data_IF_859349933237
#
_entry.id   IF_859349933237
#
_cell.length_a   1.000
_cell.length_b   1.000
_cell.length_c   1.000
_cell.angle_alpha   90.00
_cell.angle_beta   90.00
_cell.angle_gamma   90.00
#
_symmetry.space_group_name_H-M   'P 1'
#
loop_
_entity.id
_entity.type
_entity.pdbx_description
1 polymer ?
#
# COMPACT_ATOMS: atom_id res chain seq x y z
N UNK A 1 -7.20 -16.82 7.81
CA UNK A 1 -7.98 -15.34 6.82
C UNK A 1 -7.13 -14.44 7.62
N UNK A 2 -5.84 -13.89 7.51
CA UNK A 2 -5.55 -12.90 8.10
C UNK A 2 -6.43 -11.86 8.16
N UNK A 3 -6.55 -11.06 8.81
CA UNK A 3 -6.80 -9.28 9.25
C UNK A 3 -6.06 -7.90 8.66
N UNK A 4 -6.69 -7.58 8.13
CA UNK A 4 -5.80 -6.29 7.26
C UNK A 4 -6.52 -5.06 7.87
N UNK A 5 -5.99 -4.28 8.69
CA UNK A 5 -6.63 -3.24 9.64
C UNK A 5 -6.02 -1.89 8.56
N UNK A 6 -6.81 -1.20 7.98
CA UNK A 6 -6.50 -0.33 7.50
C UNK A 6 -6.71 0.77 8.56
N UNK A 7 -6.00 1.82 8.27
CA UNK A 7 -5.89 2.80 9.40
C UNK A 7 -6.36 4.29 9.11
N UNK A 8 -7.09 5.11 9.63
CA UNK A 8 -7.70 6.17 9.40
C UNK A 8 -7.27 7.24 8.39
N UNK A 9 -7.46 7.31 7.43
CA UNK A 9 -7.19 8.34 6.38
C UNK A 9 -8.30 9.20 5.82
N UNK A 10 -7.91 11.02 5.92
CA UNK A 10 -8.99 11.37 6.01
C UNK A 10 -9.22 11.18 4.19
N UNK A 11 -8.81 11.02 3.34
CA UNK A 11 -9.16 10.79 2.19
C UNK A 11 -9.48 9.22 1.69
N UNK A 12 -8.84 8.26 2.14
CA UNK A 12 -9.17 6.83 1.46
C UNK A 12 -9.97 5.78 2.00
N UNK A 13 -10.11 6.41 3.79
CA UNK A 13 -10.57 5.58 4.38
C UNK A 13 -10.76 6.34 6.24
N UNK A 14 -11.93 7.29 6.49
CA UNK A 14 -12.13 8.55 6.79
C UNK A 14 -12.07 7.56 8.08
N UNK A 15 -12.87 6.34 8.74
CA UNK A 15 -13.05 5.74 9.80
C UNK A 15 -11.98 4.88 10.65
N UNK A 16 -11.37 4.67 9.08
CA UNK A 16 -10.27 3.47 9.32
C UNK A 16 -11.02 1.81 9.00
N UNK A 17 -10.54 0.78 8.81
CA UNK A 17 -11.65 -0.39 8.67
C UNK A 17 -10.36 -1.62 9.05
N UNK A 18 -11.31 -2.75 8.81
CA UNK A 18 -10.91 -4.03 9.22
C UNK A 18 -11.11 -5.01 7.84
N UNK A 19 -10.11 -5.75 7.59
CA UNK A 19 -11.16 -6.51 6.07
C UNK A 19 -10.67 -7.97 6.55
N UNK A 20 -11.09 -9.13 5.87
CA UNK A 20 -10.44 -10.38 5.68
C UNK A 20 -9.69 -10.59 4.66
N UNK A 21 -8.34 -10.99 4.55
CA UNK A 21 -7.80 -11.50 3.02
C UNK A 21 -7.36 -12.97 3.29
N UNK A 22 -6.81 -13.68 2.05
CA UNK A 22 -6.22 -14.97 1.99
C UNK A 22 -4.81 -14.57 2.10
N UNK A 23 -3.91 -15.45 2.81
CA UNK A 23 -2.74 -15.33 2.35
C UNK A 23 -2.71 -15.96 0.78
N UNK A 24 -1.39 -15.04 0.16
CA UNK A 24 -1.43 -15.44 -1.54
C UNK A 24 -2.65 -14.02 -1.95
N UNK A 25 -3.18 -13.45 -1.68
CA UNK A 25 -4.04 -12.27 -1.84
C UNK A 25 -2.68 -10.84 -2.12
N UNK A 26 -3.07 -9.90 -3.20
CA UNK A 26 -2.56 -8.41 -3.27
C UNK A 26 -2.96 -7.38 -2.31
N UNK A 27 -2.06 -6.79 -1.50
CA UNK A 27 -2.62 -5.69 -0.74
C UNK A 27 -3.59 -5.00 -1.43
N UNK A 28 -3.12 -4.26 -2.73
CA UNK A 28 -3.67 -3.20 -3.06
C UNK A 28 -4.86 -3.89 -3.67
N UNK A 29 -5.27 -5.22 -4.17
CA UNK A 29 -6.61 -5.16 -4.82
C UNK A 29 -7.65 -5.35 -3.53
N UNK A 30 -7.06 -5.99 -2.34
CA UNK A 30 -8.27 -6.04 -1.14
C UNK A 30 -8.26 -5.11 -0.57
N UNK A 31 -7.70 -3.67 -0.88
CA UNK A 31 -7.93 -2.68 -0.36
C UNK A 31 -9.43 -1.96 -1.69
N UNK A 32 -9.32 -2.23 -2.75
CA UNK A 32 -9.89 -1.65 -3.86
C UNK A 32 -11.33 -2.41 -3.51
N UNK A 33 -11.13 -3.69 -3.42
CA UNK A 33 -12.63 -4.37 -3.21
C UNK A 33 -13.55 -3.59 -1.59
N UNK A 34 -12.54 -3.61 -1.07
CA UNK A 34 -13.17 -2.62 0.48
C UNK A 34 -13.54 -1.48 0.30
N UNK A 35 -13.20 -0.84 -0.79
CA UNK A 35 -13.45 0.48 -1.16
C UNK A 35 -12.34 1.78 -0.69
N UNK A 36 -11.31 0.93 -0.93
CA UNK A 36 -9.96 1.93 -0.35
C UNK A 36 -9.20 1.85 -1.09
N UNK A 37 -9.45 3.30 -2.18
CA UNK A 37 -9.18 3.46 -3.19
C UNK A 37 -7.96 4.59 -3.27
N UNK A 38 -6.67 3.26 -2.96
CA UNK A 38 -5.32 3.92 -3.12
C UNK A 38 -5.27 3.79 -4.22
N UNK A 39 -4.23 5.17 -4.88
CA UNK A 39 -3.81 5.31 -6.36
C UNK A 39 -3.14 4.52 -6.29
N UNK A 40 -2.66 4.54 -7.75
CA UNK A 40 -2.01 3.31 -8.76
C UNK A 40 -1.78 3.51 -9.62
N UNK A 41 -0.93 4.93 -9.82
CA UNK A 41 -0.88 5.69 -11.70
C UNK A 41 0.05 4.83 -12.44
N UNK A 42 0.70 3.50 -12.25
CA UNK A 42 1.30 3.01 -13.06
C UNK A 42 0.48 1.93 -12.99
N UNK A 43 -0.20 1.05 -12.37
CA UNK A 43 -1.53 0.22 -13.32
C UNK A 43 -0.44 -0.81 -12.38
N UNK A 44 0.07 -0.91 -11.44
CA UNK A 44 0.80 -1.89 -10.88
C UNK A 44 1.63 -2.49 -11.37
N UNK A 45 2.28 -1.40 -12.22
CA UNK A 45 3.29 -1.94 -12.64
C UNK A 45 5.06 -1.90 -11.94
N UNK A 46 5.25 -1.57 -10.89
CA UNK A 46 5.91 -1.03 -9.69
C UNK A 46 6.49 -0.05 -10.35
N UNK A 47 6.20 1.19 -10.98
CA UNK A 47 7.03 1.94 -11.95
C UNK A 47 6.55 3.70 -11.42
N UNK A 48 5.30 3.83 -10.23
CA UNK A 48 5.17 5.10 -9.43
C UNK A 48 5.02 4.64 -8.18
N UNK A 49 5.20 5.63 -7.12
CA UNK A 49 5.17 5.49 -5.53
C UNK A 49 3.67 5.78 -5.29
N UNK A 50 2.55 6.31 -5.70
CA UNK A 50 1.72 6.13 -5.53
C UNK A 50 0.76 5.56 -4.85
N UNK A 51 1.09 4.12 -5.14
CA UNK A 51 0.61 3.42 -4.12
C UNK A 51 1.57 2.96 -2.67
N UNK A 52 2.23 3.74 -2.59
CA UNK A 52 2.60 3.80 -1.10
C UNK A 52 1.97 3.63 0.17
N UNK A 53 2.13 2.31 0.56
CA UNK A 53 2.01 2.19 2.65
C UNK A 53 2.67 2.34 3.08
N UNK A 54 2.77 2.09 4.77
CA UNK A 54 3.69 1.65 5.60
C UNK A 54 2.94 0.63 6.23
N UNK A 55 3.85 -0.35 6.69
CA UNK A 55 3.18 -1.83 6.96
C UNK A 55 3.81 -1.50 9.13
N UNK A 56 2.66 -1.28 9.71
CA UNK A 56 2.88 -0.85 10.93
C UNK A 56 2.88 -2.37 11.85
N UNK A 57 2.08 -3.22 11.43
CA UNK A 57 2.14 -4.44 12.21
C UNK A 57 2.10 -5.58 10.90
N UNK A 58 2.94 -6.45 11.32
CA UNK A 58 2.90 -8.01 10.22
C UNK A 58 3.87 -8.19 9.33
N UNK A 59 4.67 -6.76 8.94
CA UNK A 59 5.63 -6.39 7.85
C UNK A 59 6.25 -7.78 7.32
N UNK A 60 7.15 -8.78 8.38
CA UNK A 60 7.94 -9.83 8.16
C UNK A 60 6.78 -11.11 7.52
N UNK A 61 5.54 -10.92 7.49
CA UNK A 61 4.78 -12.02 6.91
C UNK A 61 4.46 -11.84 5.32
N UNK A 62 4.45 -10.48 4.43
CA UNK A 62 4.74 -9.96 3.27
C UNK A 62 6.07 -11.23 2.41
N UNK A 63 5.60 -10.88 1.18
CA UNK A 63 7.06 -11.09 0.80
C UNK A 63 7.89 -10.35 0.39
N UNK A 64 8.76 -11.12 0.35
CA UNK A 64 10.31 -9.74 0.45
C UNK A 64 10.18 -8.73 -0.60
N UNK A 65 10.88 -7.96 -0.49
CA UNK A 65 11.04 -6.38 -1.76
C UNK A 65 12.02 -6.59 -2.44
N UNK A 66 11.35 -6.35 -3.79
CA UNK A 66 12.49 -6.64 -5.55
C UNK A 66 13.07 -5.64 -5.50
N UNK A 67 14.27 -5.93 -5.58
CA UNK A 67 15.61 -4.36 -6.04
C UNK A 67 14.71 -3.69 -7.10
N UNK A 68 13.17 -3.64 -7.78
CA UNK A 68 12.79 -2.37 -8.29
C UNK A 68 12.11 -1.47 -7.35
N UNK A 69 11.31 -2.60 -6.90
CA UNK A 69 10.44 -1.69 -5.62
C UNK A 69 11.50 -1.13 -4.63
N UNK A 70 12.55 -1.43 -4.26
CA UNK A 70 13.51 -0.61 -3.32
C UNK A 70 13.56 0.87 -4.05
N UNK A 71 14.33 0.39 -5.30
CA UNK A 71 14.44 1.74 -6.22
C UNK A 71 13.54 2.81 -6.50
N UNK A 72 12.09 1.96 -6.44
CA UNK A 72 10.81 3.11 -6.31
C UNK A 72 10.81 3.86 -5.28
N UNK A 73 10.92 3.10 -3.84
CA UNK A 73 10.59 3.42 -2.51
C UNK A 73 11.59 4.31 -1.99
N UNK A 74 12.56 4.35 -2.37
CA UNK A 74 13.78 5.25 -2.49
C UNK A 74 13.09 6.79 -3.19
N UNK A 75 12.06 6.84 -3.93
CA UNK A 75 11.52 7.73 -4.45
C UNK A 75 10.29 8.71 -3.65
N UNK A 76 9.56 7.86 -2.85
CA UNK A 76 8.56 7.59 -2.18
C UNK A 76 8.26 9.26 -0.89
N UNK A 77 7.58 9.79 -0.88
CA UNK A 77 7.04 10.62 0.05
C UNK A 77 7.20 10.22 1.21
N UNK A 78 7.89 10.69 2.53
CA UNK A 78 7.87 9.99 4.01
C UNK A 78 8.04 8.37 3.94
N UNK A 79 9.47 8.05 3.33
CA UNK A 79 10.24 6.68 2.80
C UNK A 79 9.84 6.20 4.93
N UNK A 80 9.52 4.66 5.43
CA UNK A 80 9.98 4.29 6.83
C UNK A 80 10.97 2.82 6.30
N UNK A 81 11.01 2.54 7.00
CA UNK A 81 11.57 1.13 6.96
C UNK A 81 10.82 0.43 6.52
N UNK A 82 9.80 0.02 7.31
CA UNK A 82 8.24 -0.82 6.74
C UNK A 82 7.53 -0.70 5.88
N UNK A 83 7.90 0.64 4.88
CA UNK A 83 7.53 1.11 3.74
C UNK A 83 7.37 -0.23 2.91
N UNK A 84 6.60 0.07 1.92
CA UNK A 84 5.97 -1.14 0.94
C UNK A 84 5.15 -0.59 -0.58
N UNK A 85 5.12 -0.57 -1.50
CA UNK A 85 4.32 -0.67 -2.39
C UNK A 85 3.32 -1.54 -2.70
N UNK A 86 2.30 -1.46 -2.30
CA UNK A 86 0.85 -2.07 -2.02
C UNK A 86 0.62 -2.84 -2.92
N UNK A 87 0.68 -2.78 -4.10
CA UNK A 87 0.65 -3.04 -5.64
C UNK A 87 1.63 -4.83 -5.83
N UNK A 88 2.91 -4.49 -4.95
CA UNK A 88 3.65 -5.40 -5.00
C UNK A 88 3.45 -6.70 -3.74
N UNK A 89 2.75 -5.87 -2.66
CA UNK A 89 2.68 -7.00 -1.13
C UNK A 89 1.50 -7.82 -1.66
N UNK A 90 2.32 -9.03 -1.20
CA UNK A 90 1.34 -10.63 -1.03
C UNK A 90 1.23 -10.39 0.37
N UNK A 91 -0.45 -10.72 0.70
CA UNK A 91 -0.65 -11.36 2.33
C UNK A 91 0.05 -12.56 2.67
N UNK A 92 0.67 -12.55 3.96
CA UNK A 92 1.24 -13.42 4.02
C UNK A 92 0.26 -14.20 5.25
N UNK A 93 0.38 -15.19 6.07
CA UNK A 93 -0.44 -15.49 7.23
C UNK A 93 -0.78 -14.94 8.65
N UNK A 94 0.29 -14.13 8.50
CA UNK A 94 -0.53 -13.14 10.25
C UNK A 94 -1.28 -11.99 9.57
N UNK A 95 -1.82 -11.35 10.41
CA UNK A 95 -2.60 -9.95 10.22
C UNK A 95 -2.01 -8.91 10.03
N UNK A 96 -1.85 -7.69 9.48
CA UNK A 96 -1.73 -6.36 9.05
C UNK A 96 -2.28 -5.44 9.62
N UNK A 97 -1.61 -4.28 10.05
CA UNK A 97 -2.20 -2.81 10.08
C UNK A 97 -1.07 -2.17 8.88
N UNK A 98 -2.08 -1.57 8.59
CA UNK A 98 -1.81 -0.45 6.84
C UNK A 98 -2.28 0.63 7.16
N UNK A 99 -0.99 1.68 7.17
CA UNK A 99 -1.24 2.90 7.04
C UNK A 99 -0.96 3.58 5.54
N UNK A 100 -1.83 4.56 5.28
CA UNK A 100 -1.54 5.55 4.63
C UNK A 100 -1.04 6.43 4.13
N UNK A 101 -0.03 7.09 3.97
CA UNK A 101 0.54 8.06 3.79
C UNK A 101 -0.19 9.53 3.80
N UNK A 102 0.12 10.54 4.07
CA UNK A 102 -1.06 11.90 3.74
C UNK A 102 -0.90 12.49 2.38
N UNK A 103 0.50 12.24 2.36
CA UNK A 103 0.72 12.76 0.64
C UNK A 103 1.37 11.90 -0.58
N UNK A 104 1.10 11.37 -1.59
CA UNK A 104 1.91 10.80 -2.47
C UNK A 104 2.04 11.78 -3.75
N UNK A 105 3.81 11.65 -4.47
CA UNK A 105 4.18 11.98 -5.72
C UNK A 105 3.33 11.48 -6.87
N UNK A 106 2.19 11.64 -7.26
CA UNK A 106 1.80 11.89 -8.13
C UNK A 106 1.42 12.72 -9.62
N UNK A 107 2.51 12.58 -10.00
CA UNK A 107 3.44 12.46 -11.54
C UNK A 107 2.23 12.87 -13.04
N UNK A 108 1.30 12.06 -12.84
CA UNK A 108 -0.12 11.76 -13.45
C UNK A 108 -0.95 13.66 -13.13
N UNK A 109 -0.84 13.50 -12.10
CA UNK A 109 -2.15 14.59 -11.15
C UNK A 109 -1.58 15.97 -11.81
N UNK A 110 0.12 16.12 -12.10
CA UNK A 110 0.59 17.67 -12.18
C UNK A 110 0.82 18.19 -13.62
N UNK A 111 0.04 17.47 -14.73
CA UNK A 111 -0.10 17.59 -15.56
C UNK A 111 -1.04 19.04 -15.62
N UNK A 112 -1.64 19.39 -14.67
CA UNK A 112 -3.13 20.15 -14.75
C UNK A 112 -2.94 21.53 -14.21
N UNK A 113 -1.54 22.15 -14.22
CA UNK A 113 -1.21 23.66 -14.49
C UNK A 113 -1.06 24.53 -15.83
#
# INVERSE_FOLDING_TARGET
MPKIVFLPHEEFCPEGMVVEAKAGDNLLEVAHDAGVEIHHACDCSCACTTCHVVIREGFDSLNDTTDQEEDMLDKAWGLEMDSRLSCQCIVGEEDLVVEIPKYNLNHANEAAH
#
